data_IF_767642902176
#
_entry.id   IF_767642902176
#
_cell.length_a   1.000
_cell.length_b   1.000
_cell.length_c   1.000
_cell.angle_alpha   90.00
_cell.angle_beta   90.00
_cell.angle_gamma   90.00
#
_symmetry.space_group_name_H-M   'P 1'
#
loop_
_entity.id
_entity.type
_entity.pdbx_description
1 polymer ?
#
# COMPACT_ATOMS: atom_id res chain seq x y z
N UNK A 1 -31.69 46.43 -63.33
CA UNK A 1 -32.58 45.91 -62.07
C UNK A 1 -32.51 44.22 -62.16
N UNK A 2 -32.68 43.81 -61.04
CA UNK A 2 -32.67 42.87 -60.14
C UNK A 2 -31.44 42.41 -59.70
N UNK A 3 -30.78 42.43 -58.65
CA UNK A 3 -30.08 41.57 -57.63
C UNK A 3 -30.20 39.83 -57.52
N UNK A 4 -29.35 39.02 -57.51
CA UNK A 4 -29.84 37.64 -56.52
C UNK A 4 -28.26 37.34 -56.16
N UNK A 5 -28.01 37.69 -54.66
CA UNK A 5 -26.88 37.20 -54.11
C UNK A 5 -27.59 35.56 -53.56
N UNK A 6 -26.76 34.48 -53.67
CA UNK A 6 -26.29 33.05 -52.96
C UNK A 6 -24.86 32.45 -52.59
N UNK A 7 -23.96 32.87 -51.94
CA UNK A 7 -24.04 31.86 -50.68
C UNK A 7 -24.21 30.27 -50.95
N UNK A 8 -22.14 29.98 -50.85
CA UNK A 8 -21.60 29.12 -50.58
C UNK A 8 -22.15 28.29 -49.40
N UNK A 9 -22.83 27.19 -49.08
CA UNK A 9 -22.61 26.13 -48.41
C UNK A 9 -21.65 25.17 -48.01
N UNK A 10 -20.96 25.43 -47.33
CA UNK A 10 -19.63 24.07 -46.73
C UNK A 10 -20.60 23.32 -45.83
N UNK A 11 -20.88 22.20 -46.35
CA UNK A 11 -21.31 21.02 -45.48
C UNK A 11 -19.97 20.39 -44.99
N UNK A 12 -19.65 20.64 -43.55
CA UNK A 12 -19.16 19.63 -42.31
C UNK A 12 -19.58 18.65 -41.87
N UNK A 13 -19.31 17.55 -42.48
CA UNK A 13 -19.84 16.42 -41.65
C UNK A 13 -18.78 15.84 -40.60
N UNK A 14 -19.48 15.84 -39.96
CA UNK A 14 -18.97 15.69 -38.69
C UNK A 14 -19.19 13.95 -37.90
N UNK A 15 -18.12 13.29 -38.60
CA UNK A 15 -18.47 11.63 -37.94
C UNK A 15 -17.97 11.99 -36.43
N UNK A 16 -19.01 11.70 -36.07
CA UNK A 16 -18.95 11.11 -34.35
C UNK A 16 -18.28 9.66 -34.15
N UNK A 17 -16.96 9.71 -34.09
CA UNK A 17 -16.57 8.68 -33.68
C UNK A 17 -16.65 8.20 -32.14
N UNK A 18 -17.47 7.22 -32.22
CA UNK A 18 -17.37 6.39 -31.12
C UNK A 18 -16.55 5.40 -30.92
N UNK A 19 -15.90 5.88 -29.71
CA UNK A 19 -14.57 4.83 -29.43
C UNK A 19 -15.68 3.81 -28.51
N UNK A 20 -15.73 2.63 -29.63
CA UNK A 20 -15.96 1.27 -28.90
C UNK A 20 -14.25 0.65 -28.66
N UNK A 21 -14.68 0.43 -27.05
CA UNK A 21 -14.05 -0.14 -26.42
C UNK A 21 -13.44 -1.66 -26.61
N UNK A 22 -12.52 -1.86 -27.53
CA UNK A 22 -12.15 -3.32 -27.61
C UNK A 22 -12.47 -3.81 -26.60
N UNK A 23 -13.23 -5.38 -27.52
CA UNK A 23 -13.48 -6.39 -25.85
C UNK A 23 -11.90 -6.91 -25.67
N UNK A 24 -12.09 -7.03 -24.15
CA UNK A 24 -10.57 -7.63 -23.89
C UNK A 24 -10.06 -8.99 -24.83
N UNK A 25 -8.55 -9.35 -25.07
CA UNK A 25 -8.44 -9.98 -25.89
C UNK A 25 -8.06 -11.37 -25.03
N UNK A 26 -8.35 -12.42 -25.36
CA UNK A 26 -8.76 -13.84 -25.05
C UNK A 26 -7.50 -14.00 -24.54
N UNK A 27 -7.22 -14.27 -22.75
CA UNK A 27 -6.09 -14.16 -22.34
C UNK A 27 -5.79 -13.42 -21.04
N UNK A 28 -6.46 -12.33 -21.27
CA UNK A 28 -6.03 -11.02 -20.29
C UNK A 28 -6.05 -10.93 -18.62
N UNK A 29 -7.53 -12.05 -18.40
CA UNK A 29 -7.84 -12.49 -16.96
C UNK A 29 -6.31 -13.55 -16.38
N UNK A 30 -6.04 -14.50 -17.28
CA UNK A 30 -4.96 -15.13 -16.62
C UNK A 30 -3.86 -14.70 -17.34
N UNK A 31 -3.20 -13.43 -17.30
CA UNK A 31 -2.20 -13.00 -17.61
C UNK A 31 -2.01 -12.26 -16.05
N UNK A 32 -2.94 -11.63 -15.62
CA UNK A 32 -3.04 -10.84 -14.99
C UNK A 32 -3.15 -11.52 -13.54
N UNK A 33 -3.16 -13.01 -13.07
CA UNK A 33 -3.67 -14.04 -12.20
C UNK A 33 -1.84 -14.27 -12.34
N UNK A 34 -1.26 -14.50 -13.40
CA UNK A 34 -0.02 -14.83 -13.23
C UNK A 34 0.84 -13.90 -13.09
N UNK A 35 0.64 -12.53 -13.41
CA UNK A 35 1.38 -11.31 -13.16
C UNK A 35 1.28 -11.21 -11.27
N UNK A 36 0.00 -11.27 -10.54
CA UNK A 36 -0.44 -11.18 -9.51
C UNK A 36 0.46 -12.58 -8.22
N UNK A 37 0.74 -13.64 -8.99
CA UNK A 37 1.63 -14.73 -8.72
C UNK A 37 2.80 -15.01 -8.80
N UNK A 38 3.47 -14.00 -9.62
CA UNK A 38 4.90 -13.78 -10.29
C UNK A 38 4.99 -13.06 -8.87
N UNK A 39 4.24 -12.19 -8.77
CA UNK A 39 4.42 -10.60 -8.01
C UNK A 39 4.76 -11.26 -6.46
N UNK A 40 3.43 -12.07 -6.12
CA UNK A 40 3.60 -12.65 -4.28
C UNK A 40 5.07 -13.08 -4.43
N UNK A 41 5.18 -14.47 -5.01
CA UNK A 41 6.48 -14.82 -5.06
C UNK A 41 7.49 -14.20 -4.87
N UNK A 42 7.74 -12.87 -5.79
CA UNK A 42 8.74 -11.83 -5.83
C UNK A 42 8.83 -11.17 -4.27
N UNK A 43 7.95 -10.71 -3.80
CA UNK A 43 7.63 -9.84 -2.21
C UNK A 43 7.84 -11.07 -1.36
N UNK A 44 7.64 -12.40 -1.06
CA UNK A 44 8.05 -13.27 -0.29
C UNK A 44 9.68 -13.46 -0.17
N UNK A 45 9.97 -13.50 -1.41
CA UNK A 45 11.61 -13.83 -1.18
C UNK A 45 12.50 -12.29 -1.26
N UNK A 46 11.61 -11.05 -1.34
CA UNK A 46 12.11 -10.04 -1.00
C UNK A 46 12.44 -10.38 0.56
N UNK A 47 11.21 -10.21 1.40
CA UNK A 47 10.53 -10.42 2.90
C UNK A 47 11.93 -11.43 3.67
N UNK A 48 12.00 -12.27 2.77
CA UNK A 48 12.95 -13.74 3.16
C UNK A 48 14.54 -13.10 3.00
N UNK A 49 15.02 -12.01 1.93
CA UNK A 49 15.94 -11.48 2.18
C UNK A 49 16.32 -10.63 3.36
N UNK A 50 15.39 -10.02 3.51
CA UNK A 50 15.05 -8.73 4.77
C UNK A 50 15.30 -9.53 6.32
N UNK A 51 14.51 -10.41 5.91
CA UNK A 51 14.70 -11.72 7.60
C UNK A 51 16.31 -11.93 7.88
N UNK A 52 17.09 -11.84 6.64
CA UNK A 52 18.21 -12.33 6.65
C UNK A 52 19.33 -11.54 7.11
N UNK A 53 18.80 -9.92 6.76
CA UNK A 53 19.52 -8.86 6.71
C UNK A 53 19.34 -8.12 7.90
N UNK A 54 18.22 -7.82 8.64
CA UNK A 54 17.48 -7.61 9.75
C UNK A 54 18.55 -7.97 10.91
N UNK A 55 19.09 -9.12 11.29
CA UNK A 55 20.02 -9.16 12.59
C UNK A 55 21.21 -8.74 12.23
N UNK A 56 21.90 -8.67 11.20
CA UNK A 56 22.79 -7.82 11.01
C UNK A 56 22.78 -6.44 10.84
N UNK A 57 21.86 -6.10 10.83
CA UNK A 57 21.06 -4.10 11.17
C UNK A 57 21.04 -4.07 13.01
N UNK A 58 20.59 -5.17 13.58
CA UNK A 58 20.40 -5.06 14.98
C UNK A 58 21.73 -4.99 15.16
N UNK A 59 22.52 -6.19 15.37
CA UNK A 59 23.87 -6.30 15.22
C UNK A 59 24.96 -5.28 15.06
N UNK A 60 24.55 -4.14 14.30
CA UNK A 60 25.12 -2.87 13.68
C UNK A 60 24.80 -1.75 14.94
N UNK A 61 23.69 -1.62 14.98
CA UNK A 61 23.48 -0.91 16.30
C UNK A 61 23.58 -1.64 17.83
N UNK A 62 23.42 -2.92 18.08
CA UNK A 62 24.62 -2.76 19.45
C UNK A 62 25.78 -2.52 19.29
N UNK A 63 27.23 -2.96 18.20
CA UNK A 63 27.84 -2.23 18.23
C UNK A 63 28.25 -1.14 18.28
N UNK A 64 27.30 -0.21 17.59
CA UNK A 64 27.53 1.35 17.58
C UNK A 64 27.41 2.06 19.13
N UNK A 65 26.17 1.25 19.73
CA UNK A 65 25.98 2.14 21.34
C UNK A 65 27.04 1.75 21.87
N UNK A 66 27.54 0.19 22.10
CA UNK A 66 29.12 0.05 22.27
C UNK A 66 30.05 1.07 22.31
N UNK A 67 30.56 1.14 20.54
CA UNK A 67 31.47 2.36 20.26
C UNK A 67 30.96 3.91 20.95
N UNK A 68 29.66 4.26 21.37
CA UNK A 68 29.00 5.49 21.70
C UNK A 68 29.57 5.44 23.36
N UNK A 69 29.31 4.13 24.11
CA UNK A 69 30.01 4.16 25.41
C UNK A 69 30.95 4.22 25.35
N UNK A 70 31.88 3.88 24.44
CA UNK A 70 33.38 3.78 25.19
C UNK A 70 34.37 5.37 24.32
N UNK A 71 33.56 5.94 23.37
CA UNK A 71 34.01 7.37 23.38
C UNK A 71 33.52 8.01 24.33
N UNK A 72 32.52 8.33 25.25
CA UNK A 72 32.53 8.55 26.39
C UNK A 72 33.51 8.83 27.72
N UNK A 73 33.33 7.53 27.79
CA UNK A 73 34.29 7.33 28.66
C UNK A 73 35.68 7.75 28.36
N UNK A 74 36.48 7.47 27.14
CA UNK A 74 37.50 8.24 26.78
C UNK A 74 37.26 10.15 26.65
N UNK A 75 36.56 10.29 26.54
CA UNK A 75 36.53 11.43 26.54
C UNK A 75 36.19 12.31 28.01
N UNK A 76 35.72 11.53 28.78
CA UNK A 76 35.33 11.87 29.97
C UNK A 76 37.23 11.89 30.78
N UNK A 77 37.93 10.50 30.91
CA UNK A 77 39.22 10.98 31.16
C UNK A 77 40.18 11.67 30.25
N UNK A 78 39.91 12.46 29.35
CA UNK A 78 40.83 13.66 28.64
C UNK A 78 41.43 13.04 27.51
N UNK A 79 41.51 11.36 26.93
CA UNK A 79 42.02 10.38 26.08
C UNK A 79 41.73 10.79 24.33
N UNK A 80 40.42 11.28 24.30
CA UNK A 80 40.02 12.13 23.05
C UNK A 80 39.42 13.53 23.06
N UNK A 81 39.07 13.69 22.15
CA UNK A 81 38.37 14.86 21.87
C UNK A 81 36.76 14.61 21.86
N UNK A 82 35.93 15.46 22.04
CA UNK A 82 34.61 15.32 22.30
C UNK A 82 33.78 15.10 21.19
N UNK A 83 34.55 15.55 19.67
CA UNK A 83 34.12 15.47 18.45
C UNK A 83 34.01 14.23 17.95
N UNK A 84 34.65 13.08 18.68
CA UNK A 84 34.40 11.51 18.41
C UNK A 84 33.14 11.33 18.67
N UNK A 85 32.72 11.52 20.26
CA UNK A 85 31.41 11.50 20.85
C UNK A 85 30.39 11.24 19.94
N UNK A 86 30.34 12.83 18.69
CA UNK A 86 29.55 13.36 17.97
C UNK A 86 29.30 12.34 16.83
N UNK A 87 30.80 11.73 16.29
CA UNK A 87 30.94 10.40 15.61
C UNK A 87 29.82 9.36 15.81
N UNK A 88 30.34 9.12 16.88
CA UNK A 88 29.79 7.83 17.40
C UNK A 88 28.33 8.11 17.54
N UNK A 89 27.64 9.03 18.00
CA UNK A 89 26.21 9.86 18.20
C UNK A 89 25.85 9.59 16.31
N UNK A 90 26.23 9.88 15.23
CA UNK A 90 25.77 9.70 14.19
C UNK A 90 25.82 8.39 13.58
N UNK A 91 26.91 7.47 13.99
CA UNK A 91 26.85 6.53 13.63
C UNK A 91 26.10 5.91 14.08
N UNK A 92 25.02 5.96 15.66
CA UNK A 92 24.25 5.14 16.04
C UNK A 92 22.89 5.44 15.45
N UNK A 93 22.66 6.42 15.21
CA UNK A 93 21.62 7.02 14.62
C UNK A 93 21.39 6.09 13.22
N UNK A 94 22.60 6.45 12.41
CA UNK A 94 22.10 5.93 10.73
C UNK A 94 22.37 3.98 11.33
N UNK A 95 22.55 3.50 12.19
CA UNK A 95 22.88 2.15 12.18
C UNK A 95 20.83 1.79 12.72
N UNK A 96 20.33 2.88 13.76
CA UNK A 96 18.98 2.66 13.88
C UNK A 96 18.24 2.92 12.91
N UNK A 97 18.24 4.18 12.18
CA UNK A 97 17.48 4.26 10.94
C UNK A 97 17.71 3.25 9.83
N UNK A 98 18.53 2.70 9.32
CA UNK A 98 19.14 0.84 8.35
C UNK A 98 17.98 0.06 9.45
N UNK A 99 17.98 0.08 10.93
CA UNK A 99 17.18 -0.98 11.15
C UNK A 99 15.91 -0.88 10.80
N UNK A 100 15.45 0.31 11.30
CA UNK A 100 13.74 0.84 11.50
C UNK A 100 13.57 1.35 9.72
N UNK A 101 14.78 1.08 8.70
CA UNK A 101 14.10 0.81 7.09
C UNK A 101 13.92 -0.43 7.08
N UNK A 102 14.62 -1.10 7.49
CA UNK A 102 15.01 -2.60 7.30
C UNK A 102 13.45 -3.51 7.67
N UNK A 103 12.18 -3.26 8.95
CA UNK A 103 11.73 -3.58 9.53
C UNK A 103 10.49 -2.92 8.62
N UNK A 104 10.08 -1.46 8.47
CA UNK A 104 9.87 -0.86 7.35
C UNK A 104 9.16 -2.00 6.21
N UNK A 105 10.67 -2.05 5.25
CA UNK A 105 10.38 -2.78 3.86
C UNK A 105 9.74 -4.31 4.59
N UNK A 106 10.29 -4.91 5.38
CA UNK A 106 9.35 -6.17 6.15
C UNK A 106 7.84 -5.80 5.76
N UNK A 107 7.71 -4.89 6.57
CA UNK A 107 6.15 -5.11 6.44
C UNK A 107 5.50 -4.87 5.17
N UNK A 108 5.90 -3.68 4.43
CA UNK A 108 5.42 -3.57 3.24
C UNK A 108 5.48 -4.53 2.17
N UNK A 109 7.05 -5.56 2.56
CA UNK A 109 6.68 -6.69 1.29
C UNK A 109 5.50 -8.08 1.90
N UNK A 110 5.45 -7.59 3.23
CA UNK A 110 4.05 -8.46 3.15
C UNK A 110 2.68 -7.85 3.02
N UNK A 111 2.75 -6.76 3.20
CA UNK A 111 1.44 -6.23 2.41
C UNK A 111 0.69 -6.82 1.03
N UNK A 112 2.42 -6.38 0.65
CA UNK A 112 2.31 -6.93 -1.28
C UNK A 112 1.96 -8.39 -1.28
N UNK A 113 2.34 -9.04 -0.46
CA UNK A 113 2.34 -10.66 -0.52
C UNK A 113 0.97 -11.14 -0.12
N UNK A 114 0.25 -10.50 0.79
CA UNK A 114 -1.26 -10.55 1.48
C UNK A 114 -2.05 -10.21 0.28
N UNK A 115 -1.99 -8.64 -0.23
CA UNK A 115 -2.77 -8.33 -0.99
C UNK A 115 -3.35 -9.47 -2.23
N UNK A 116 -1.95 -9.94 -2.81
CA UNK A 116 -1.52 -11.30 -3.84
C UNK A 116 -2.27 -12.20 -3.56
N UNK A 117 -2.28 -12.77 -2.42
CA UNK A 117 -2.93 -13.81 -1.74
C UNK A 117 -4.30 -13.52 -1.95
N UNK A 118 -4.58 -12.48 -1.43
CA UNK A 118 -6.29 -11.96 -1.15
C UNK A 118 -7.32 -12.28 -2.76
N UNK A 119 -6.01 -11.52 -3.54
CA UNK A 119 -6.86 -11.59 -5.14
C UNK A 119 -7.18 -13.03 -5.78
N UNK A 120 -5.99 -14.30 -5.36
CA UNK A 120 -6.23 -15.92 -5.29
C UNK A 120 -6.97 -16.25 -4.72
N UNK A 121 -7.34 -16.00 -3.26
CA UNK A 121 -8.84 -16.27 -2.52
C UNK A 121 -9.77 -15.70 -3.21
N UNK A 122 -10.29 -14.76 -3.59
CA UNK A 122 -11.47 -13.89 -3.85
C UNK A 122 -11.65 -14.70 -5.30
N UNK A 123 -10.46 -15.11 -6.57
CA UNK A 123 -10.85 -15.62 -7.44
C UNK A 123 -11.30 -17.34 -7.41
N UNK A 124 -11.37 -17.68 -6.47
CA UNK A 124 -12.13 -18.60 -5.83
C UNK A 124 -13.17 -18.79 -5.31
N UNK A 125 -13.77 -17.59 -5.06
CA UNK A 125 -15.24 -17.86 -4.34
C UNK A 125 -15.97 -17.51 -5.91
N UNK A 126 -17.26 -17.90 -5.34
CA UNK A 126 -18.02 -17.36 -6.88
C UNK A 126 -18.04 -16.39 -6.96
N UNK A 127 -18.73 -15.45 -7.97
CA UNK A 127 -18.77 -13.91 -8.21
C UNK A 127 -19.88 -13.52 -7.64
N UNK A 128 -19.87 -12.50 -6.98
CA UNK A 128 -21.15 -11.56 -6.26
C UNK A 128 -21.89 -10.67 -7.45
N UNK A 129 -22.77 -10.30 -6.95
CA UNK A 129 -22.69 -8.76 -7.90
C UNK A 129 -22.17 -7.81 -7.36
N UNK A 130 -22.07 -6.58 -8.21
CA UNK A 130 -21.43 -5.71 -8.11
C UNK A 130 -21.73 -4.86 -7.13
N UNK A 131 -20.75 -4.37 -6.32
CA UNK A 131 -21.37 -2.90 -4.91
C UNK A 131 -21.44 -4.36 -3.63
N UNK A 132 -21.54 -5.76 -3.84
CA UNK A 132 -21.84 -6.96 -2.60
C UNK A 132 -20.57 -6.81 -2.03
N UNK A 133 -20.35 -7.37 -0.40
CA UNK A 133 -19.60 -7.59 0.18
C UNK A 133 -19.15 -8.99 0.40
N UNK A 134 -18.00 -9.48 0.06
CA UNK A 134 -17.78 -10.59 -0.20
C UNK A 134 -17.02 -10.88 0.97
N UNK A 135 -17.27 -11.71 1.97
CA UNK A 135 -16.88 -12.46 3.10
C UNK A 135 -16.51 -13.46 2.95
N UNK A 136 -14.74 -13.82 2.64
CA UNK A 136 -14.32 -15.44 3.19
C UNK A 136 -13.95 -15.19 4.75
N UNK A 137 -13.17 -16.24 4.84
CA UNK A 137 -12.47 -16.58 6.38
C UNK A 137 -11.64 -16.09 6.59
N UNK A 138 -10.83 -15.28 5.69
CA UNK A 138 -9.95 -14.79 6.47
C UNK A 138 -9.64 -13.34 5.77
N UNK A 139 -10.63 -12.78 4.73
CA UNK A 139 -10.72 -11.83 3.89
C UNK A 139 -11.62 -11.10 3.73
N UNK A 140 -12.42 -9.71 4.11
CA UNK A 140 -13.85 -9.43 3.43
C UNK A 140 -13.35 -8.39 2.21
N UNK A 141 -13.87 -8.30 1.47
CA UNK A 141 -13.90 -7.51 0.05
C UNK A 141 -15.08 -6.53 -0.19
N UNK A 142 -14.80 -5.19 -0.40
CA UNK A 142 -16.04 -4.49 -0.53
C UNK A 142 -15.89 -4.11 -2.63
N UNK A 143 -16.15 -4.38 -3.56
CA UNK A 143 -15.94 -3.69 -5.01
C UNK A 143 -16.67 -2.20 -4.86
N UNK A 144 -16.33 -1.24 -4.41
CA UNK A 144 -16.77 -0.37 -4.30
C UNK A 144 -16.64 0.30 -5.67
N UNK A 145 -17.81 1.49 -5.88
CA UNK A 145 -17.21 2.21 -7.35
C UNK A 145 -17.00 3.42 -7.86
N UNK A 146 -16.91 4.30 -6.53
CA UNK A 146 -16.42 4.93 -6.18
C UNK A 146 -15.08 5.64 -6.77
N UNK A 147 -15.06 6.78 -7.46
CA UNK A 147 -13.24 7.07 -7.54
C UNK A 147 -12.88 7.37 -6.01
N UNK A 148 -12.11 6.73 -5.60
CA UNK A 148 -11.00 7.06 -4.59
C UNK A 148 -10.07 7.50 -4.84
N UNK A 149 -9.67 8.51 -4.21
CA UNK A 149 -7.89 9.01 -4.33
C UNK A 149 -7.34 9.39 -2.60
N UNK A 150 -6.10 9.64 -2.45
CA UNK A 150 -5.57 10.22 -1.47
C UNK A 150 -6.19 11.46 -0.94
N UNK A 151 -6.47 12.24 -1.75
CA UNK A 151 -7.14 13.15 -1.56
C UNK A 151 -8.31 13.60 -0.85
N UNK A 152 -9.11 12.55 -0.39
CA UNK A 152 -10.30 12.15 -0.09
C UNK A 152 -9.69 11.30 1.70
N UNK A 153 -8.68 10.90 1.67
CA UNK A 153 -7.98 11.01 3.44
C UNK A 153 -8.32 12.56 4.42
N UNK A 154 -8.55 13.58 4.70
CA UNK A 154 -8.62 14.01 5.25
C UNK A 154 -10.08 14.21 5.46
N UNK A 155 -11.19 13.52 4.65
CA UNK A 155 -12.70 13.18 5.17
C UNK A 155 -12.94 11.57 6.22
N UNK A 156 -11.91 10.62 5.52
CA UNK A 156 -11.70 9.54 6.74
C UNK A 156 -10.57 9.72 7.97
N UNK A 157 -9.76 10.61 8.07
CA UNK A 157 -9.87 10.99 9.70
C UNK A 157 -10.09 11.76 10.04
N UNK A 158 -10.96 12.87 9.64
CA UNK A 158 -11.77 13.33 10.39
C UNK A 158 -13.16 12.63 11.12
N UNK A 159 -13.68 11.83 10.33
CA UNK A 159 -14.75 10.36 10.88
C UNK A 159 -13.87 10.03 11.95
N UNK A 160 -12.77 9.34 11.68
CA UNK A 160 -12.10 8.52 12.93
C UNK A 160 -11.71 9.13 14.00
N UNK A 161 -11.39 10.77 13.80
CA UNK A 161 -11.20 11.16 15.43
C UNK A 161 -12.36 11.50 16.34
N UNK A 162 -13.71 12.12 15.21
CA UNK A 162 -15.02 12.43 15.75
C UNK A 162 -15.50 11.57 16.31
N UNK A 163 -15.80 10.26 15.97
CA UNK A 163 -15.88 8.87 16.41
C UNK A 163 -15.30 7.99 17.76
N UNK A 164 -13.44 8.26 17.16
CA UNK A 164 -12.82 7.65 18.42
C UNK A 164 -12.06 8.10 19.20
N UNK A 165 -11.88 9.64 19.07
CA UNK A 165 -11.07 10.25 19.70
C UNK A 165 -9.27 10.69 19.41
N UNK A 166 -9.12 9.57 18.43
CA UNK A 166 -8.21 9.50 17.83
C UNK A 166 -7.37 9.71 16.79
N UNK A 167 -6.25 9.96 16.46
CA UNK A 167 -5.89 9.58 14.72
C UNK A 167 -6.23 8.44 14.01
N UNK A 168 -6.78 8.29 12.95
CA UNK A 168 -6.56 7.10 11.96
C UNK A 168 -5.59 6.32 11.95
N UNK A 169 -5.02 4.80 12.48
CA UNK A 169 -4.22 4.21 12.78
C UNK A 169 -3.30 3.61 11.50
N UNK A 170 -2.99 4.51 10.36
CA UNK A 170 -2.44 4.43 9.31
C UNK A 170 -1.14 3.73 9.50
N UNK A 171 -1.05 2.24 8.76
CA UNK A 171 0.36 1.45 8.44
C UNK A 171 1.28 1.93 7.09
N UNK A 172 0.29 2.20 6.08
CA UNK A 172 0.91 2.55 5.01
C UNK A 172 0.09 3.41 4.13
N UNK A 173 0.95 4.67 3.36
CA UNK A 173 0.34 5.76 2.46
C UNK A 173 0.76 5.67 1.12
N UNK A 174 0.03 5.40 0.37
CA UNK A 174 0.31 5.83 -1.08
C UNK A 174 1.98 4.73 -1.52
N UNK A 175 2.72 4.90 -2.55
CA UNK A 175 3.70 4.74 -3.08
C UNK A 175 4.80 4.07 -2.19
N UNK A 176 5.01 3.20 -1.81
CA UNK A 176 6.72 3.28 -1.22
C UNK A 176 7.75 2.57 -2.06
N UNK A 177 9.26 2.56 -1.62
CA UNK A 177 10.03 1.82 -2.38
C UNK A 177 10.02 0.51 -2.87
N UNK A 178 9.40 -0.24 -1.68
CA UNK A 178 9.01 -2.00 -2.43
C UNK A 178 8.15 -1.79 -3.29
N UNK A 179 6.51 -1.28 -3.53
CA UNK A 179 5.74 -0.65 -4.44
C UNK A 179 7.10 -0.76 -5.26
N UNK A 180 7.32 0.18 -5.80
CA UNK A 180 8.06 0.18 -7.00
C UNK A 180 8.89 -0.83 -7.30
N UNK A 181 9.61 -1.73 -6.63
CA UNK A 181 10.88 -2.76 -6.80
C UNK A 181 10.08 -4.04 -6.94
N UNK A 182 8.86 -4.03 -6.67
CA UNK A 182 7.94 -5.34 -6.99
C UNK A 182 6.89 -4.94 -7.92
N UNK A 183 7.22 -3.61 -8.80
CA UNK A 183 5.70 -3.88 -9.51
C UNK A 183 4.84 -3.24 -9.34
N UNK A 184 4.24 -2.62 -8.06
CA UNK A 184 3.02 -2.52 -7.77
C UNK A 184 2.69 -0.82 -7.81
N UNK A 185 1.57 -1.06 -8.12
CA UNK A 185 0.71 0.77 -7.89
C UNK A 185 -0.03 1.07 -6.78
N UNK A 186 0.79 1.29 -5.68
CA UNK A 186 -0.03 1.60 -4.69
C UNK A 186 -0.27 3.08 -4.40
N UNK A 187 -0.37 4.16 -5.27
CA UNK A 187 0.05 5.39 -5.00
C UNK A 187 -1.56 5.53 -4.54
N UNK A 188 -2.60 5.27 -4.84
CA UNK A 188 -3.39 5.96 -4.58
C UNK A 188 -4.18 5.15 -3.20
N UNK A 189 -4.01 4.44 -2.49
CA UNK A 189 -3.98 3.63 -1.33
C UNK A 189 -3.95 3.80 -0.16
N UNK A 190 -4.21 3.19 0.89
CA UNK A 190 -3.97 3.20 2.09
C UNK A 190 -4.11 2.27 2.97
N UNK A 191 -3.47 1.61 3.83
CA UNK A 191 -3.56 0.36 4.58
C UNK A 191 -3.65 0.87 6.47
N UNK A 192 -4.99 0.73 6.94
CA UNK A 192 -5.13 0.93 8.29
C UNK A 192 -4.87 -0.44 8.99
N UNK A 193 -3.89 -0.08 10.33
CA UNK A 193 -3.84 -0.83 11.37
C UNK A 193 -5.26 -1.06 12.02
N UNK A 194 -6.22 -1.55 11.92
CA UNK A 194 -7.11 -1.88 12.38
C UNK A 194 -7.50 -3.38 12.41
N UNK A 195 -8.05 -3.55 13.30
CA UNK A 195 -8.31 -5.20 13.10
C UNK A 195 -10.18 -5.13 12.45
N UNK A 196 -10.58 -6.12 11.39
CA UNK A 196 -11.71 -5.85 10.75
C UNK A 196 -12.96 -5.97 11.60
N UNK A 197 -12.96 -6.98 12.23
CA UNK A 197 -14.14 -7.07 13.22
C UNK A 197 -13.67 -6.66 14.46
N UNK A 198 -12.79 -5.68 14.78
CA UNK A 198 -13.14 -4.33 15.86
C UNK A 198 -13.96 -3.18 15.93
N UNK A 199 -14.38 -2.52 16.84
CA UNK A 199 -15.59 -1.77 16.83
C UNK A 199 -14.74 -0.86 15.68
N UNK A 200 -13.59 -0.20 15.84
CA UNK A 200 -13.02 0.89 14.85
C UNK A 200 -13.00 0.45 12.93
N UNK A 201 -12.24 -1.18 13.20
CA UNK A 201 -12.92 -2.09 12.17
C UNK A 201 -14.17 -1.70 11.28
N UNK A 202 -14.82 -2.11 11.98
CA UNK A 202 -16.69 -1.84 11.29
C UNK A 202 -17.35 -1.09 11.29
N UNK A 203 -16.28 -0.34 12.30
CA UNK A 203 -17.20 1.45 11.74
C UNK A 203 -16.03 1.92 10.57
N UNK A 204 -14.98 2.02 10.59
CA UNK A 204 -14.08 2.20 9.25
C UNK A 204 -15.02 1.54 7.83
N UNK A 205 -15.15 0.18 7.80
CA UNK A 205 -15.87 -0.43 6.93
C UNK A 205 -17.40 0.33 6.44
N UNK A 206 -17.91 0.44 7.34
CA UNK A 206 -19.11 0.75 6.92
C UNK A 206 -18.91 2.19 6.45
N UNK A 207 -18.25 2.94 7.04
CA UNK A 207 -17.83 4.44 6.16
C UNK A 207 -17.38 4.32 4.92
N UNK A 208 -16.74 3.16 4.57
CA UNK A 208 -15.98 3.12 3.11
C UNK A 208 -17.01 2.43 2.92
N UNK A 209 -18.09 1.47 3.00
CA UNK A 209 -19.12 1.09 2.10
C UNK A 209 -20.31 2.01 2.05
N UNK A 210 -20.80 3.15 2.76
CA UNK A 210 -21.54 3.81 2.89
C UNK A 210 -21.37 4.73 1.64
N UNK A 211 -20.15 5.08 1.09
CA UNK A 211 -19.48 5.80 0.48
C UNK A 211 -19.18 5.44 -1.38
N UNK A 212 -19.49 4.25 -1.00
CA UNK A 212 -18.79 3.19 -2.09
C UNK A 212 -17.34 2.95 -2.68
N UNK A 213 -16.39 3.27 -1.44
CA UNK A 213 -15.00 3.41 -1.68
C UNK A 213 -14.56 1.97 -1.02
N UNK A 214 -14.06 1.53 -2.62
CA UNK A 214 -13.09 0.20 -2.20
C UNK A 214 -12.40 -0.06 -1.07
N UNK A 215 -12.30 -1.56 -0.56
CA UNK A 215 -11.09 -1.65 0.71
C UNK A 215 -11.29 -3.33 0.53
N UNK A 216 -10.33 -3.93 0.99
CA UNK A 216 -9.63 -4.90 0.97
C UNK A 216 -9.82 -5.39 2.78
N UNK A 217 -9.96 -6.19 3.44
CA UNK A 217 -10.25 -6.19 5.04
C UNK A 217 -9.35 -7.24 5.32
N UNK A 218 -8.53 -7.83 5.83
CA UNK A 218 -7.58 -8.89 6.30
C UNK A 218 -7.79 -9.01 7.90
N UNK A 219 -8.34 -10.39 8.42
CA UNK A 219 -8.84 -10.96 9.38
C UNK A 219 -7.78 -11.31 10.28
N UNK A 220 -6.87 -11.76 9.82
CA UNK A 220 -5.64 -12.76 10.13
C UNK A 220 -4.24 -12.48 10.06
N UNK A 221 -3.46 -12.61 10.73
CA UNK A 221 -2.06 -13.02 10.17
C UNK A 221 -1.72 -14.22 9.53
N UNK A 222 -0.97 -13.91 8.43
CA UNK A 222 -1.01 -15.05 7.63
C UNK A 222 0.77 -15.54 7.41
N UNK A 223 1.11 -16.83 8.10
CA UNK A 223 2.01 -17.11 8.13
C UNK A 223 2.94 -17.01 6.34
N UNK A 224 4.13 -16.11 6.49
CA UNK A 224 4.93 -15.60 5.59
C UNK A 224 4.66 -14.91 4.45
N UNK A 225 3.30 -14.24 4.80
CA UNK A 225 2.64 -13.49 3.69
C UNK A 225 1.98 -11.78 4.54
N UNK A 226 1.36 -12.09 6.05
CA UNK A 226 0.56 -10.66 6.35
C UNK A 226 1.39 -11.02 8.19
N UNK A 227 1.81 -9.85 8.66
CA UNK A 227 1.89 -10.24 10.64
C UNK A 227 0.99 -9.62 11.44
N UNK A 228 -0.54 -9.22 10.72
CA UNK A 228 -1.95 -8.54 11.09
C UNK A 228 -2.13 -8.19 10.13
N UNK A 229 -3.74 -8.15 11.17
CA UNK A 229 -5.21 -7.88 10.77
C UNK A 229 -5.11 -6.42 10.33
N UNK A 230 -5.47 -6.01 8.99
CA UNK A 230 -5.57 -4.25 8.61
C UNK A 230 -6.82 -4.38 7.61
N UNK A 231 -6.95 -3.09 7.24
CA UNK A 231 -7.75 -2.34 5.94
C UNK A 231 -7.16 -1.96 5.33
N UNK A 232 -7.28 -2.39 3.92
CA UNK A 232 -6.49 -1.62 2.69
C UNK A 232 -7.64 -1.22 1.78
N UNK A 233 -7.71 0.46 2.08
CA UNK A 233 -8.44 1.26 1.31
C UNK A 233 -8.19 1.90 0.09
N UNK A 234 -8.52 1.54 -1.15
CA UNK A 234 -8.79 1.81 -2.57
C UNK A 234 -8.95 0.89 -3.07
N UNK A 235 -8.37 0.95 -4.08
CA UNK A 235 -8.55 -0.63 -5.37
C UNK A 235 -7.02 -1.21 -5.11
N UNK A 236 -7.26 -2.51 -5.21
CA UNK A 236 -6.20 -3.31 -4.92
C UNK A 236 -5.03 -2.74 -5.99
N UNK A 237 -4.12 -2.97 -5.23
CA UNK A 237 -2.56 -2.19 -6.37
C UNK A 237 -2.56 -2.97 -7.93
N UNK A 238 -2.87 -2.70 -8.86
CA UNK A 238 -2.33 -3.51 -9.97
C UNK A 238 -0.82 -3.35 -10.41
N UNK A 239 -0.63 -4.24 -11.11
CA UNK A 239 0.77 -4.09 -12.01
C UNK A 239 0.96 -3.01 -12.33
N UNK A 240 2.48 -2.64 -12.11
CA UNK A 240 2.83 -1.12 -13.00
C UNK A 240 2.66 -1.88 -14.63
N UNK A 241 2.12 -0.77 -14.86
CA UNK A 241 2.57 -0.84 -16.75
C UNK A 241 3.55 -0.58 -17.17
#
# INVERSE_FOLDING_TARGET
MSRVLAALGLVATLAAGAATASPPAPGAPRELEAARAAQAEAARRYRESLDALLPLREAAVTRAERALERQQALVAEGLVAPAEVESAERALTAARDDAERTRTSMREAEMVATEAEAARELAALPPTAPGEVRAGATLIRHDGRAAWSLAQLPALERFFVERFHRPLPVSARGQTPVHDRLGFDHHEALDVAVHPDSAEGRALMEFLRTRSIPFLAFRAAQPGVATGAHVHVGRPSPPTS
#
